data_IF_973360686258
#
_entry.id   IF_973360686258
#
_cell.length_a   1.000
_cell.length_b   1.000
_cell.length_c   1.000
_cell.angle_alpha   90.00
_cell.angle_beta   90.00
_cell.angle_gamma   90.00
#
_symmetry.space_group_name_H-M   'P 1'
#
loop_
_entity.id
_entity.type
_entity.pdbx_description
1 polymer ?
#
# COMPACT_ATOMS: atom_id res chain seq x y z
N UNK A 1 2.78 -21.03 -11.93
CA UNK A 1 1.84 -20.66 -13.15
C UNK A 1 0.60 -20.33 -13.46
N UNK A 2 0.53 -18.82 -14.09
CA UNK A 2 -0.49 -18.05 -13.61
C UNK A 2 -1.29 -19.29 -14.77
N UNK A 3 -2.68 -19.37 -14.17
CA UNK A 3 -3.52 -19.95 -14.90
C UNK A 3 -4.98 -19.37 -14.01
N UNK A 4 -6.06 -19.63 -15.11
CA UNK A 4 -7.46 -19.08 -14.45
C UNK A 4 -8.06 -19.54 -13.06
N UNK A 5 -7.69 -20.99 -12.93
CA UNK A 5 -8.19 -21.37 -11.56
C UNK A 5 -7.47 -20.71 -10.23
N UNK A 6 -6.08 -20.85 -10.72
CA UNK A 6 -5.05 -19.98 -9.48
C UNK A 6 -5.44 -18.34 -9.49
N UNK A 7 -6.04 -17.90 -10.91
CA UNK A 7 -6.50 -16.73 -10.49
C UNK A 7 -7.93 -16.33 -10.08
N UNK A 8 -8.38 -17.03 -9.94
CA UNK A 8 -9.71 -16.94 -9.82
C UNK A 8 -9.91 -17.36 -7.80
N UNK A 9 -8.84 -18.23 -7.68
CA UNK A 9 -8.81 -18.52 -6.36
C UNK A 9 -8.41 -17.37 -5.42
N UNK A 10 -6.95 -17.18 -6.04
CA UNK A 10 -6.30 -15.82 -5.31
C UNK A 10 -7.41 -14.80 -5.05
N UNK A 11 -7.98 -14.56 -6.60
CA UNK A 11 -9.04 -13.28 -6.48
C UNK A 11 -10.12 -13.20 -5.46
N UNK A 12 -10.67 -14.76 -4.70
CA UNK A 12 -11.36 -15.10 -4.30
C UNK A 12 -11.01 -15.19 -2.65
N UNK A 13 -9.55 -15.47 -2.08
CA UNK A 13 -9.68 -16.37 -1.04
C UNK A 13 -8.45 -16.13 -0.35
N UNK A 14 -7.16 -15.44 -1.51
CA UNK A 14 -6.07 -15.45 -0.88
C UNK A 14 -6.22 -13.43 0.18
N UNK A 15 -5.66 -13.50 1.05
CA UNK A 15 -5.33 -12.07 1.91
C UNK A 15 -4.47 -11.50 1.07
N UNK A 16 -5.13 -9.68 1.44
CA UNK A 16 -5.08 -8.85 0.61
C UNK A 16 -3.41 -8.34 0.00
N UNK A 17 -2.59 -8.69 1.93
CA UNK A 17 -1.09 -8.33 1.11
C UNK A 17 -0.37 -10.02 0.75
N UNK A 18 -0.70 -10.95 0.51
CA UNK A 18 -0.47 -11.90 -0.60
C UNK A 18 -0.66 -11.36 -2.05
N UNK A 19 -2.17 -10.99 -2.04
CA UNK A 19 -2.70 -10.89 -3.29
C UNK A 19 -2.00 -9.72 -3.78
N UNK A 20 -1.61 -8.64 -3.04
CA UNK A 20 -0.53 -7.91 -4.01
C UNK A 20 0.55 -8.09 -4.47
N UNK A 21 0.63 -8.77 -3.28
CA UNK A 21 2.78 -9.48 -4.00
C UNK A 21 2.17 -10.44 -5.24
N UNK A 22 1.08 -11.32 -5.30
CA UNK A 22 1.29 -11.91 -6.34
C UNK A 22 0.92 -11.16 -7.81
N UNK A 23 0.34 -10.09 -7.40
CA UNK A 23 -0.46 -9.14 -8.49
C UNK A 23 0.96 -8.33 -9.27
N UNK A 24 2.41 -7.95 -8.24
CA UNK A 24 3.14 -7.33 -8.16
C UNK A 24 4.10 -8.25 -8.39
N UNK A 25 4.10 -9.43 -8.71
CA UNK A 25 4.84 -10.68 -9.14
C UNK A 25 4.58 -10.87 -11.16
N UNK A 26 3.21 -11.17 -10.64
CA UNK A 26 2.57 -11.18 -12.18
C UNK A 26 2.29 -9.85 -13.46
N UNK A 27 2.38 -8.88 -12.80
CA UNK A 27 2.18 -7.82 -13.38
C UNK A 27 3.60 -6.89 -12.62
N UNK A 28 4.66 -6.72 -13.21
CA UNK A 28 5.88 -5.81 -12.48
C UNK A 28 5.37 -4.68 -13.29
N UNK A 29 5.72 -3.55 -12.20
CA UNK A 29 6.01 -2.49 -12.48
C UNK A 29 6.78 -1.76 -13.49
N UNK A 30 8.09 -2.51 -13.74
CA UNK A 30 8.66 -2.21 -14.54
C UNK A 30 8.78 -2.40 -16.02
N UNK A 31 7.79 -3.25 -15.97
CA UNK A 31 7.18 -4.07 -17.41
C UNK A 31 7.74 -5.64 -17.86
N UNK A 32 7.07 -6.05 -18.41
CA UNK A 32 7.18 -7.42 -18.65
C UNK A 32 7.19 -7.91 -20.35
N UNK A 33 7.40 -8.96 -20.29
CA UNK A 33 7.23 -9.45 -21.77
C UNK A 33 6.09 -9.33 -22.43
N UNK A 34 6.10 -8.83 -24.20
CA UNK A 34 4.50 -8.64 -24.26
C UNK A 34 3.81 -9.57 -24.18
N UNK A 35 4.19 -11.08 -24.80
CA UNK A 35 3.67 -12.45 -25.09
C UNK A 35 3.04 -12.72 -23.97
N UNK A 36 4.26 -12.23 -22.55
CA UNK A 36 3.64 -13.08 -21.24
C UNK A 36 2.62 -11.81 -20.78
N UNK A 37 2.59 -10.93 -20.71
CA UNK A 37 1.44 -9.81 -21.02
C UNK A 37 0.33 -10.46 -21.42
N UNK A 38 0.21 -10.56 -22.72
CA UNK A 38 -0.68 -10.57 -23.64
C UNK A 38 -1.45 -12.06 -23.15
N UNK A 39 -0.62 -13.08 -22.76
CA UNK A 39 -1.50 -14.37 -22.46
C UNK A 39 -2.01 -14.53 -20.58
N UNK A 40 -0.86 -13.20 -19.86
CA UNK A 40 -2.09 -13.31 -18.67
C UNK A 40 -3.17 -12.30 -18.86
N UNK A 41 -3.41 -11.46 -19.57
CA UNK A 41 -4.60 -10.73 -20.25
C UNK A 41 -5.42 -11.52 -20.88
N UNK A 42 -5.15 -13.11 -21.67
CA UNK A 42 -6.35 -13.58 -22.27
C UNK A 42 -6.29 -14.56 -20.91
N UNK A 43 -6.04 -14.90 -20.02
CA UNK A 43 -6.47 -15.53 -18.78
C UNK A 43 -7.53 -14.80 -18.18
N UNK A 44 -7.18 -13.09 -17.99
CA UNK A 44 -8.59 -12.62 -17.46
C UNK A 44 -9.85 -12.64 -18.57
N UNK A 45 -9.82 -12.31 -19.28
CA UNK A 45 -10.25 -12.54 -20.29
C UNK A 45 -11.08 -14.10 -20.38
N UNK A 46 -10.55 -14.77 -19.81
CA UNK A 46 -11.43 -16.13 -19.78
C UNK A 46 -12.10 -15.99 -18.72
N UNK A 47 -12.08 -15.09 -17.75
CA UNK A 47 -13.41 -15.20 -16.47
C UNK A 47 -14.46 -14.79 -17.11
N UNK A 48 -15.79 -14.97 -16.67
CA UNK A 48 -16.92 -14.93 -16.12
C UNK A 48 -17.18 -13.39 -16.01
N UNK A 49 -18.53 -12.62 -16.58
CA UNK A 49 -18.89 -10.92 -16.63
C UNK A 49 -18.82 -11.12 -14.46
N UNK A 50 -19.55 -11.82 -14.13
CA UNK A 50 -19.59 -11.93 -12.69
C UNK A 50 -18.63 -12.11 -11.27
N UNK A 51 -17.64 -13.08 -12.49
CA UNK A 51 -16.15 -13.07 -11.57
C UNK A 51 -14.97 -11.87 -11.51
N UNK A 52 -15.61 -10.89 -13.01
CA UNK A 52 -14.75 -9.68 -13.05
C UNK A 52 -15.43 -8.53 -12.04
N UNK A 53 -16.39 -8.87 -11.83
CA UNK A 53 -17.08 -7.67 -11.19
C UNK A 53 -16.78 -8.26 -9.58
N UNK A 54 -16.79 -9.38 -9.57
CA UNK A 54 -16.33 -9.64 -7.78
C UNK A 54 -14.94 -9.46 -8.13
N UNK A 55 -13.68 -9.54 -8.14
CA UNK A 55 -12.64 -9.28 -8.41
C UNK A 55 -12.25 -7.47 -8.76
N UNK A 56 -12.99 -7.13 -9.57
CA UNK A 56 -13.49 -5.75 -9.34
C UNK A 56 -13.82 -5.11 -7.88
N UNK A 57 -15.15 -4.99 -7.43
CA UNK A 57 -15.13 -4.85 -5.89
C UNK A 57 -14.07 -5.33 -4.89
N UNK A 58 -13.19 -6.67 -5.19
CA UNK A 58 -11.91 -6.83 -4.00
C UNK A 58 -11.02 -5.97 -4.34
N UNK A 59 -10.49 -5.46 -5.38
CA UNK A 59 -9.62 -4.58 -5.60
C UNK A 59 -9.89 -3.32 -5.46
N UNK A 60 -11.08 -2.77 -5.58
CA UNK A 60 -11.40 -1.48 -4.84
C UNK A 60 -11.62 -1.46 -3.31
N UNK A 61 -11.62 -2.86 -2.19
CA UNK A 61 -11.73 -2.88 -1.52
C UNK A 61 -10.11 -2.95 -0.43
N UNK A 62 -9.30 -3.85 -1.13
CA UNK A 62 -8.23 -3.48 -1.15
C UNK A 62 -7.39 -2.32 -1.28
N UNK A 63 -7.33 -1.84 -2.68
CA UNK A 63 -7.27 -0.01 -2.91
C UNK A 63 -7.39 0.75 -1.87
N UNK A 64 -8.88 0.76 -1.30
CA UNK A 64 -9.32 1.58 -0.14
C UNK A 64 -8.34 0.92 1.15
N UNK A 65 -8.15 -0.06 1.47
CA UNK A 65 -7.49 -0.31 2.71
C UNK A 65 -6.17 0.41 3.17
N UNK A 66 -5.03 0.06 1.78
CA UNK A 66 -3.86 0.61 1.33
C UNK A 66 -3.97 2.32 1.23
N UNK A 67 -4.79 2.89 1.00
CA UNK A 67 -4.69 4.82 1.00
C UNK A 67 -4.60 5.40 2.21
N UNK A 68 -3.46 6.05 2.06
CA UNK A 68 -2.85 6.56 3.06
C UNK A 68 -3.68 7.60 4.02
N UNK A 69 -4.35 8.21 2.78
CA UNK A 69 -5.18 9.69 2.83
C UNK A 69 -6.98 9.70 3.78
N UNK A 70 -6.48 8.38 4.10
CA UNK A 70 -7.93 7.71 4.73
C UNK A 70 -7.21 7.79 6.37
N UNK A 71 -5.94 7.35 6.72
CA UNK A 71 -5.57 7.31 8.17
C UNK A 71 -4.39 8.10 8.43
N UNK A 72 -3.94 8.62 7.32
CA UNK A 72 -3.02 9.91 7.72
C UNK A 72 -3.90 10.98 8.70
N UNK A 73 -5.44 11.43 8.99
CA UNK A 73 -5.29 12.32 9.86
C UNK A 73 -5.13 11.86 11.40
N UNK A 74 -5.89 10.55 11.52
CA UNK A 74 -5.42 9.80 12.75
C UNK A 74 -3.76 9.32 13.29
N UNK A 75 -3.37 8.83 11.94
CA UNK A 75 -1.62 8.65 12.33
C UNK A 75 -1.33 10.08 12.34
N UNK A 76 -0.49 11.17 11.91
CA UNK A 76 -0.69 12.40 12.45
C UNK A 76 -0.77 13.49 13.74
N UNK A 77 -2.42 12.73 13.90
CA UNK A 77 -2.53 13.02 15.25
C UNK A 77 -1.48 12.02 16.60
N UNK A 78 -2.24 10.92 16.30
CA UNK A 78 -1.13 10.33 17.26
C UNK A 78 0.48 10.46 17.35
N UNK A 79 1.24 10.48 15.94
CA UNK A 79 2.44 11.19 16.07
C UNK A 79 2.98 12.33 16.73
N UNK A 80 1.96 13.31 16.38
CA UNK A 80 1.54 14.13 16.95
C UNK A 80 1.81 14.58 18.79
N UNK A 81 1.13 14.08 19.48
CA UNK A 81 0.81 14.01 21.03
C UNK A 81 2.32 12.34 21.07
N UNK A 82 2.58 11.59 20.21
CA UNK A 82 3.76 10.92 20.55
C UNK A 82 4.94 11.65 20.94
N UNK A 83 5.06 12.16 19.88
CA UNK A 83 6.50 13.76 19.84
C UNK A 83 6.24 14.49 21.52
N UNK A 84 5.13 14.55 21.44
CA UNK A 84 5.14 16.11 22.66
C UNK A 84 5.17 14.82 23.92
N UNK A 85 4.72 13.67 24.25
CA UNK A 85 4.84 12.84 24.99
C UNK A 85 6.52 12.85 25.20
N UNK A 86 7.48 12.16 24.07
CA UNK A 86 8.93 12.49 24.26
C UNK A 86 9.41 13.48 24.56
N UNK A 87 8.84 14.62 24.51
CA UNK A 87 9.94 15.67 24.83
C UNK A 87 9.71 16.11 26.13
N UNK A 88 8.43 15.30 27.05
CA UNK A 88 8.71 15.18 28.77
C UNK A 88 9.34 14.18 29.09
N UNK A 89 9.53 13.05 28.29
CA UNK A 89 9.99 11.74 28.87
C UNK A 89 11.45 12.10 28.53
N UNK A 90 12.11 13.02 27.52
CA UNK A 90 13.72 13.19 27.65
C UNK A 90 14.09 14.44 28.57
N UNK A 91 12.75 15.50 28.82
CA UNK A 91 13.31 16.18 29.75
C UNK A 91 13.86 17.26 28.69
N UNK A 92 13.52 17.83 27.34
CA UNK A 92 13.54 18.24 26.49
C UNK A 92 12.67 19.43 25.99
N UNK A 93 12.66 20.33 26.29
CA UNK A 93 11.78 21.80 25.67
C UNK A 93 12.42 21.94 24.35
N UNK A 94 12.02 21.42 23.04
CA UNK A 94 12.69 22.35 21.92
C UNK A 94 13.46 23.52 21.67
N UNK A 95 11.60 24.22 22.15
CA UNK A 95 11.82 26.08 22.55
C UNK A 95 12.88 26.20 23.56
N UNK A 96 13.31 25.44 23.82
CA UNK A 96 14.63 26.17 25.51
C UNK A 96 15.85 25.01 25.73
N UNK A 97 16.12 24.94 24.64
CA UNK A 97 17.57 23.86 24.98
C UNK A 97 18.80 24.82 25.50
N UNK A 98 19.58 24.50 26.46
CA UNK A 98 20.54 24.99 27.25
C UNK A 98 21.53 24.35 27.02
N UNK A 99 22.40 24.43 27.47
CA UNK A 99 24.12 23.30 27.93
C UNK A 99 23.82 22.36 28.26
N UNK A 100 22.91 22.36 29.34
CA UNK A 100 22.34 21.22 30.41
C UNK A 100 21.92 20.26 29.73
N UNK A 101 20.84 20.66 29.05
CA UNK A 101 19.60 19.38 28.08
C UNK A 101 19.89 19.05 26.83
N UNK A 102 20.94 19.94 25.60
CA UNK A 102 21.47 19.72 24.46
C UNK A 102 21.74 18.51 24.40
N UNK A 103 22.27 17.18 25.06
CA UNK A 103 22.34 15.91 24.55
C UNK A 103 20.95 15.79 24.28
N UNK A 104 19.98 15.62 25.28
CA UNK A 104 18.84 15.02 25.65
C UNK A 104 17.76 15.92 24.25
N UNK A 105 18.28 17.21 23.92
CA UNK A 105 17.85 17.63 22.72
C UNK A 105 18.11 16.71 21.39
N UNK A 106 19.24 16.48 21.77
CA UNK A 106 19.85 15.82 19.99
C UNK A 106 19.52 14.36 19.98
N UNK A 107 19.11 13.43 20.65
CA UNK A 107 18.49 12.01 21.13
C UNK A 107 17.02 11.91 20.62
N UNK A 108 17.00 13.14 21.15
CA UNK A 108 14.89 13.44 20.79
C UNK A 108 14.89 13.82 19.58
N UNK A 109 15.51 14.37 18.91
CA UNK A 109 15.28 15.03 17.25
C UNK A 109 15.74 14.00 16.62
N UNK A 110 16.91 12.96 16.79
CA UNK A 110 17.44 11.75 16.06
C UNK A 110 16.31 10.60 16.47
N UNK A 111 15.59 10.56 17.34
CA UNK A 111 14.98 9.47 17.67
C UNK A 111 13.48 9.83 16.90
N UNK A 112 13.12 11.22 16.50
CA UNK A 112 11.82 11.97 16.00
C UNK A 112 12.38 11.66 14.40
N UNK A 113 13.55 12.29 14.10
CA UNK A 113 13.45 12.09 12.43
C UNK A 113 13.43 10.10 11.96
N UNK A 114 14.48 9.50 13.10
CA UNK A 114 14.08 7.60 12.92
C UNK A 114 12.30 7.40 12.62
N UNK A 115 11.73 7.63 13.54
CA UNK A 115 10.28 7.54 13.68
C UNK A 115 9.51 8.07 12.54
N UNK A 116 9.63 9.67 11.88
CA UNK A 116 9.67 10.08 10.36
C UNK A 116 9.71 9.15 9.66
N UNK A 117 10.87 9.10 9.10
CA UNK A 117 11.04 8.00 8.02
C UNK A 117 10.46 6.76 8.19
N UNK A 118 10.65 5.99 9.44
CA UNK A 118 9.95 4.77 9.18
C UNK A 118 8.67 4.70 8.66
N UNK A 119 7.52 5.79 9.28
CA UNK A 119 6.96 6.31 8.53
C UNK A 119 6.58 6.73 7.76
N UNK A 120 7.35 7.64 6.51
CA UNK A 120 7.28 7.88 5.17
C UNK A 120 7.02 6.99 4.29
N UNK A 121 8.62 5.32 4.78
CA UNK A 121 8.58 4.33 3.94
C UNK A 121 7.04 3.40 4.33
N UNK A 122 6.64 3.60 5.26
CA UNK A 122 5.12 2.60 5.16
C UNK A 122 4.51 3.54 4.53
N UNK A 123 4.26 4.88 4.25
CA UNK A 123 3.36 5.37 3.51
C UNK A 123 3.55 5.25 1.94
N UNK A 124 4.88 5.10 1.94
CA UNK A 124 5.08 4.88 0.31
C UNK A 124 4.83 3.28 0.13
N UNK A 125 5.06 2.37 1.08
CA UNK A 125 4.45 0.85 0.87
C UNK A 125 3.39 0.77 0.40
N UNK A 126 2.79 1.54 1.29
CA UNK A 126 0.98 1.17 1.10
C UNK A 126 0.29 2.06 -0.20
N UNK A 127 0.90 3.26 -0.17
CA UNK A 127 0.74 3.99 -1.95
C UNK A 127 1.10 3.10 -2.72
N UNK A 128 1.93 2.09 -2.96
CA UNK A 128 2.98 1.49 -4.24
C UNK A 128 1.44 -0.08 -4.29
N UNK A 129 0.93 -0.22 -3.14
CA UNK A 129 -0.07 -1.33 -2.82
C UNK A 129 -1.22 -0.73 -3.34
N UNK A 130 -1.75 0.46 -2.93
CA UNK A 130 -2.98 1.00 -3.45
C UNK A 130 -2.70 0.97 -5.17
N UNK A 131 -1.75 1.73 -5.93
CA UNK A 131 -1.50 1.52 -7.08
C UNK A 131 -1.98 -0.09 -7.65
N UNK A 132 -1.09 -1.01 -6.98
CA UNK A 132 -0.91 -2.17 -8.21
C UNK A 132 -1.93 -2.59 -7.46
N UNK A 133 -3.17 -2.49 -6.79
CA UNK A 133 -4.79 -2.56 -6.53
C UNK A 133 -5.44 -2.18 -7.79
N UNK A 134 -5.05 -0.95 -8.00
CA UNK A 134 -5.91 0.18 -9.22
C UNK A 134 -5.46 -0.23 -10.44
N UNK A 135 -4.45 -0.19 -10.77
CA UNK A 135 -3.62 -1.01 -11.77
C UNK A 135 -4.67 -2.55 -12.09
N UNK A 136 -4.44 -3.35 -11.34
CA UNK A 136 -5.69 -4.79 -12.01
C UNK A 136 -7.20 -4.64 -11.85
N UNK A 137 -7.45 -3.22 -11.18
CA UNK A 137 -8.52 -2.98 -11.31
C UNK A 137 -9.53 -2.63 -12.93
N UNK A 138 -8.31 -1.56 -12.98
CA UNK A 138 -8.35 -0.98 -14.37
C UNK A 138 -8.52 -1.78 -15.54
N UNK A 139 -7.65 -2.80 -15.66
CA UNK A 139 -7.70 -3.61 -16.54
C UNK A 139 -8.85 -4.54 -16.24
N UNK A 140 -9.10 -5.01 -15.22
CA UNK A 140 -10.40 -6.08 -15.16
C UNK A 140 -11.82 -4.92 -15.17
N UNK A 141 -11.50 -4.02 -15.07
CA UNK A 141 -12.53 -2.85 -15.57
C UNK A 141 -12.56 -2.99 -17.50
N UNK A 142 -11.71 -2.56 -18.11
CA UNK A 142 -11.26 -2.68 -19.30
C UNK A 142 -11.63 -3.87 -19.92
N UNK A 143 -11.48 -5.05 -19.47
CA UNK A 143 -11.52 -6.42 -19.73
C UNK A 143 -13.41 -6.96 -19.99
N UNK A 144 -13.93 -6.40 -18.73
CA UNK A 144 -15.46 -6.25 -18.75
C UNK A 144 -16.11 -5.12 -19.70
N UNK A 145 -15.39 -4.33 -20.32
CA UNK A 145 -16.14 -3.29 -20.84
C UNK A 145 -15.89 -3.99 -22.45
N UNK A 146 -14.80 -4.97 -22.76
CA UNK A 146 -14.50 -5.23 -23.69
C UNK A 146 -15.55 -6.49 -24.10
N UNK A 147 -16.03 -7.11 -23.58
CA UNK A 147 -17.30 -7.77 -23.20
C UNK A 147 -19.24 -7.94 -23.29
N UNK A 148 -18.91 -6.88 -23.01
CA UNK A 148 -20.33 -6.65 -23.38
C UNK A 148 -20.37 -5.50 -24.59
#
# INVERSE_FOLDING_TARGET
MFNKKVLKHNLAEMNPKELIKFIKHEFPINGQDYHTHARKVQIIKSLSPSELSSAIARMEGIKSQYDPSKTWGIGSLILGTSFIGFQVLFGVNISKITEGNRLNALIYVLITIIICLWTLRNIIKDKENATTADYLKELLIQIKSEKN
#
